data_IF_200574887116
#
_entry.id   IF_200574887116
#
_cell.length_a   1.000
_cell.length_b   1.000
_cell.length_c   1.000
_cell.angle_alpha   90.00
_cell.angle_beta   90.00
_cell.angle_gamma   90.00
#
_symmetry.space_group_name_H-M   'P 1'
#
loop_
_entity.id
_entity.type
_entity.pdbx_description
1 polymer ?
#
# COMPACT_ATOMS: atom_id res chain seq x y z
N UNK A 1 -8.10 -53.25 -14.03
CA UNK A 1 -9.25 -51.66 -14.09
C UNK A 1 -9.13 -51.08 -13.06
N UNK A 2 -9.29 -51.63 -11.78
CA UNK A 2 -9.07 -50.75 -10.30
C UNK A 2 -7.63 -49.92 -10.05
N UNK A 3 -6.78 -50.20 -10.31
CA UNK A 3 -5.77 -49.70 -10.44
C UNK A 3 -5.91 -48.54 -10.95
N UNK A 4 -5.60 -48.04 -11.97
CA UNK A 4 -6.20 -47.28 -13.32
C UNK A 4 -6.98 -45.94 -12.19
N UNK A 5 -8.33 -46.39 -12.07
CA UNK A 5 -9.30 -45.24 -11.59
C UNK A 5 -8.58 -44.87 -9.82
N UNK A 6 -7.92 -45.52 -9.21
CA UNK A 6 -6.68 -44.83 -8.26
C UNK A 6 -6.19 -44.09 -8.67
N UNK A 7 -5.56 -44.13 -9.49
CA UNK A 7 -4.44 -43.33 -10.35
C UNK A 7 -4.79 -42.20 -10.71
N UNK A 8 -6.38 -42.06 -11.52
CA UNK A 8 -7.07 -40.69 -11.99
C UNK A 8 -7.18 -40.32 -10.54
N UNK A 9 -7.87 -41.00 -9.53
CA UNK A 9 -9.01 -40.11 -8.26
C UNK A 9 -7.52 -39.74 -7.36
N UNK A 10 -6.38 -39.83 -7.25
CA UNK A 10 -5.07 -39.53 -6.43
C UNK A 10 -4.44 -38.15 -7.35
N UNK A 11 -4.41 -38.43 -8.79
CA UNK A 11 -3.93 -37.19 -9.48
C UNK A 11 -4.59 -36.38 -9.82
N UNK A 12 -6.13 -36.54 -9.60
CA UNK A 12 -7.28 -35.08 -9.65
C UNK A 12 -7.07 -34.29 -8.40
N UNK A 13 -7.08 -35.43 -7.54
CA UNK A 13 -7.09 -34.65 -5.73
C UNK A 13 -5.79 -34.08 -5.82
N UNK A 14 -4.51 -34.44 -5.74
CA UNK A 14 -3.43 -33.39 -6.23
C UNK A 14 -3.68 -32.48 -7.04
N UNK A 15 -4.39 -32.32 -8.39
CA UNK A 15 -4.52 -31.13 -8.73
C UNK A 15 -5.98 -30.27 -8.27
N UNK A 16 -6.19 -30.29 -7.59
CA UNK A 16 -7.08 -29.86 -6.54
C UNK A 16 -6.79 -29.02 -5.63
N UNK A 17 -5.46 -29.71 -4.84
CA UNK A 17 -5.11 -28.61 -4.07
C UNK A 17 -3.73 -28.02 -4.43
N UNK A 18 -3.51 -28.40 -5.69
CA UNK A 18 -2.29 -27.45 -6.70
C UNK A 18 -2.95 -26.11 -6.73
N UNK A 19 -3.16 -25.15 -5.81
CA UNK A 19 -3.32 -23.36 -5.75
C UNK A 19 -2.07 -22.89 -6.41
N UNK A 20 -2.48 -22.32 -7.44
CA UNK A 20 -1.85 -21.50 -8.26
C UNK A 20 -1.38 -20.39 -7.27
N UNK A 21 0.12 -20.62 -6.95
CA UNK A 21 0.82 -19.40 -6.39
C UNK A 21 1.47 -18.75 -7.30
N UNK A 22 -0.11 -17.87 -7.54
CA UNK A 22 0.54 -16.35 -8.10
C UNK A 22 1.19 -15.73 -8.00
N UNK A 23 2.21 -15.16 -8.37
CA UNK A 23 3.49 -14.33 -7.97
C UNK A 23 3.04 -12.99 -7.77
N UNK A 24 3.39 -12.06 -6.83
CA UNK A 24 2.29 -10.78 -6.21
C UNK A 24 3.31 -10.02 -7.61
N UNK A 25 2.15 -9.07 -8.07
CA UNK A 25 2.61 -8.25 -9.33
C UNK A 25 3.25 -6.66 -8.86
N UNK A 26 4.58 -6.53 -8.87
CA UNK A 26 4.79 -5.07 -8.52
C UNK A 26 5.21 -4.08 -9.53
N UNK A 27 4.36 -3.22 -9.70
CA UNK A 27 4.33 -1.96 -10.55
C UNK A 27 5.24 -0.99 -10.02
N UNK A 28 6.19 -0.90 -10.48
CA UNK A 28 7.27 1.05 -10.03
C UNK A 28 6.70 1.97 -11.31
N UNK A 29 6.48 2.89 -10.71
CA UNK A 29 6.38 4.13 -11.94
C UNK A 29 7.11 5.65 -10.70
N UNK A 30 7.92 5.94 -11.91
CA UNK A 30 9.33 7.12 -11.42
C UNK A 30 8.87 8.33 -12.12
N UNK A 31 8.14 9.29 -10.79
CA UNK A 31 7.28 10.61 -11.39
C UNK A 31 8.36 11.87 -11.53
N UNK A 32 8.26 12.93 -11.93
CA UNK A 32 8.95 13.77 -12.08
C UNK A 32 9.96 13.90 -13.05
N UNK A 33 9.79 13.25 -14.12
CA UNK A 33 10.40 13.29 -15.62
C UNK A 33 10.23 14.73 -15.91
N UNK A 34 11.61 15.13 -16.61
CA UNK A 34 11.49 15.94 -17.93
C UNK A 34 12.48 17.38 -17.56
N UNK A 35 12.86 17.56 -16.39
CA UNK A 35 13.40 18.62 -15.65
C UNK A 35 15.05 17.85 -15.32
N UNK A 36 15.97 16.40 -15.23
CA UNK A 36 16.48 16.44 -14.79
C UNK A 36 17.21 14.83 -15.41
N UNK A 37 17.47 15.36 -17.26
CA UNK A 37 17.92 14.10 -18.06
C UNK A 37 19.24 13.19 -17.51
N UNK A 38 20.02 13.66 -16.82
CA UNK A 38 21.08 12.68 -15.97
C UNK A 38 20.69 11.68 -15.15
N UNK A 39 19.56 11.75 -14.20
CA UNK A 39 19.14 10.72 -13.66
C UNK A 39 18.20 9.79 -14.14
N UNK A 40 17.43 10.77 -14.89
CA UNK A 40 16.07 10.16 -15.63
C UNK A 40 17.01 9.16 -16.45
N UNK A 41 17.64 9.17 -17.28
CA UNK A 41 18.39 8.09 -18.63
C UNK A 41 19.25 7.36 -17.45
N UNK A 42 19.56 7.45 -15.82
CA UNK A 42 19.65 6.24 -15.47
C UNK A 42 18.42 4.98 -14.82
N UNK A 43 17.17 5.78 -14.75
CA UNK A 43 16.01 5.00 -14.82
C UNK A 43 15.57 4.28 -15.89
N UNK A 44 15.72 5.54 -17.04
CA UNK A 44 15.79 4.51 -18.93
C UNK A 44 16.66 3.26 -19.25
N UNK A 45 17.63 3.18 -18.04
CA UNK A 45 18.26 2.10 -18.15
C UNK A 45 18.42 1.11 -17.53
N UNK A 46 16.89 1.00 -16.33
CA UNK A 46 16.42 0.13 -15.80
C UNK A 46 15.81 -0.61 -16.70
N UNK A 47 15.09 -1.95 -16.33
CA UNK A 47 14.22 -3.05 -16.71
C UNK A 47 12.96 -2.21 -17.30
N UNK A 48 12.42 -2.54 -18.43
CA UNK A 48 10.87 -1.69 -19.24
C UNK A 48 9.78 -1.96 -18.38
N UNK A 49 9.59 -2.60 -17.75
CA UNK A 49 9.09 -2.59 -16.34
C UNK A 49 8.44 -1.74 -15.51
N UNK A 50 9.62 -0.89 -15.19
CA UNK A 50 9.89 0.58 -14.73
C UNK A 50 8.81 1.31 -15.54
N UNK A 51 7.80 2.09 -15.23
CA UNK A 51 7.45 2.82 -16.02
C UNK A 51 7.29 4.47 -15.18
N UNK A 52 7.55 5.45 -16.07
CA UNK A 52 7.64 6.67 -15.87
C UNK A 52 6.62 7.91 -15.94
N UNK A 53 6.82 9.11 -15.25
CA UNK A 53 5.29 10.13 -15.71
C UNK A 53 6.31 11.12 -15.77
N UNK A 54 5.88 11.87 -16.86
CA UNK A 54 6.55 12.89 -17.20
C UNK A 54 5.68 14.44 -16.89
N UNK A 55 6.27 15.11 -16.44
CA UNK A 55 6.06 16.84 -16.14
C UNK A 55 6.09 17.30 -17.73
N UNK A 56 4.26 17.36 -18.10
CA UNK A 56 4.03 18.39 -19.71
C UNK A 56 4.50 19.62 -20.10
N UNK A 57 4.62 20.18 -18.93
CA UNK A 57 5.75 21.72 -19.10
C UNK A 57 7.11 21.83 -18.96
N UNK A 58 7.63 20.14 -18.72
CA UNK A 58 9.14 20.20 -18.02
C UNK A 58 9.95 20.82 -19.23
N UNK A 59 11.24 21.35 -19.47
CA UNK A 59 11.85 21.48 -20.59
C UNK A 59 12.11 20.52 -21.53
N UNK A 60 12.68 19.43 -20.84
CA UNK A 60 12.37 17.93 -21.39
C UNK A 60 11.70 17.17 -21.86
N UNK A 61 10.18 17.72 -21.65
CA UNK A 61 9.11 16.68 -21.53
C UNK A 61 9.17 15.48 -23.00
N UNK A 62 8.76 16.37 -23.62
CA UNK A 62 8.54 15.61 -25.08
C UNK A 62 9.71 14.43 -25.58
N UNK A 63 11.02 15.04 -25.01
CA UNK A 63 12.27 14.45 -25.20
C UNK A 63 12.84 12.99 -24.24
N UNK A 64 11.96 13.49 -22.87
CA UNK A 64 12.29 12.18 -22.29
C UNK A 64 11.39 11.39 -22.84
N UNK A 65 9.94 11.70 -23.03
CA UNK A 65 8.52 10.68 -23.26
C UNK A 65 9.06 9.88 -24.40
N UNK A 66 9.50 10.44 -25.72
CA UNK A 66 9.72 9.70 -26.78
C UNK A 66 11.27 8.42 -26.23
N UNK A 67 12.21 9.00 -25.40
CA UNK A 67 13.36 8.02 -25.16
C UNK A 67 12.70 7.23 -24.11
N UNK A 68 11.82 7.69 -23.46
CA UNK A 68 11.18 6.25 -22.83
C UNK A 68 10.29 5.42 -22.88
N UNK A 69 10.08 5.70 -24.23
CA UNK A 69 8.72 4.84 -24.99
C UNK A 69 9.51 4.03 -26.08
N UNK A 70 11.00 4.68 -26.81
CA UNK A 70 11.38 3.87 -27.39
C UNK A 70 12.08 2.95 -26.89
N UNK A 71 12.73 3.02 -25.56
CA UNK A 71 13.02 2.25 -24.47
C UNK A 71 12.35 0.96 -24.11
N UNK A 72 11.03 0.85 -24.48
CA UNK A 72 9.84 0.30 -24.14
C UNK A 72 9.41 0.55 -22.61
N UNK A 73 9.70 1.70 -22.30
CA UNK A 73 9.49 2.11 -20.25
C UNK A 73 7.34 2.55 -21.04
N UNK A 74 6.52 2.28 -20.12
CA UNK A 74 5.10 3.24 -19.89
C UNK A 74 5.98 3.69 -19.44
N UNK A 75 4.73 5.08 -20.52
CA UNK A 75 4.50 7.08 -20.02
C UNK A 75 3.34 7.00 -19.82
N UNK A 76 3.36 7.91 -18.69
CA UNK A 76 2.10 8.54 -17.86
C UNK A 76 2.46 9.98 -18.43
N UNK A 77 1.40 10.98 -18.24
CA UNK A 77 1.75 12.14 -18.28
C UNK A 77 1.82 12.19 -16.43
N UNK A 78 3.01 12.92 -16.16
CA UNK A 78 2.42 13.60 -14.89
C UNK A 78 1.71 14.69 -14.68
N UNK A 79 0.55 15.08 -14.32
CA UNK A 79 -0.50 16.69 -14.26
C UNK A 79 0.11 17.03 -12.76
N UNK A 80 0.26 18.12 -12.84
CA UNK A 80 0.52 19.34 -12.05
C UNK A 80 -1.18 19.54 -11.66
N UNK A 81 -1.44 19.08 -10.18
CA UNK A 81 -2.45 19.54 -9.54
C UNK A 81 -2.29 19.86 -8.13
N UNK A 82 -3.59 21.42 -7.78
CA UNK A 82 -3.39 21.86 -6.87
C UNK A 82 -3.25 21.00 -5.50
N UNK A 83 -2.24 21.27 -4.46
CA UNK A 83 -2.68 20.96 -3.29
C UNK A 83 -3.07 21.66 -2.43
N UNK A 84 -3.17 21.26 -0.82
CA UNK A 84 -3.88 21.85 0.11
C UNK A 84 -3.26 22.64 0.85
N UNK A 85 -1.56 22.63 0.69
CA UNK A 85 -0.90 23.82 1.16
C UNK A 85 -0.25 24.78 0.14
N UNK A 86 0.38 25.68 1.07
CA UNK A 86 0.52 27.18 -0.50
C UNK A 86 1.85 26.82 -0.78
N UNK A 87 2.41 26.13 -2.02
CA UNK A 87 3.61 25.63 -2.26
C UNK A 87 3.49 26.35 -3.36
N UNK A 88 4.52 27.27 -4.43
CA UNK A 88 4.59 27.22 -5.63
C UNK A 88 4.14 26.26 -6.64
N UNK A 89 3.32 26.32 -8.02
CA UNK A 89 2.35 25.43 -9.01
C UNK A 89 3.21 25.87 -9.91
N UNK A 90 3.24 24.43 -10.45
CA UNK A 90 4.24 24.43 -11.88
C UNK A 90 2.81 24.97 -12.40
N UNK A 91 3.65 25.32 -14.21
CA UNK A 91 2.55 25.77 -15.00
C UNK A 91 1.07 25.09 -15.74
N UNK A 92 -0.16 25.46 -15.77
CA UNK A 92 -1.16 24.37 -15.82
C UNK A 92 -1.38 23.59 -14.38
N UNK A 93 -0.98 24.21 -13.68
CA UNK A 93 -1.93 23.32 -12.16
C UNK A 93 -3.19 23.77 -12.45
N UNK A 94 -4.05 21.90 -12.49
CA UNK A 94 -5.29 22.14 -12.14
C UNK A 94 -5.45 22.00 -10.50
N UNK A 95 -7.18 23.29 -10.58
CA UNK A 95 -7.46 23.76 -9.51
C UNK A 95 -9.24 23.42 -9.49
N UNK A 96 -9.47 23.14 -8.50
CA UNK A 96 -11.38 22.26 -7.68
C UNK A 96 -12.16 23.26 -9.03
N UNK A 97 -11.59 24.56 -8.78
CA UNK A 97 -12.32 25.90 -9.13
C UNK A 97 -12.62 26.12 -10.42
N UNK A 98 -11.55 25.88 -11.29
CA UNK A 98 -11.59 25.51 -12.94
C UNK A 98 -13.14 25.19 -13.67
N UNK A 99 -13.21 25.98 -14.98
CA UNK A 99 -14.58 25.70 -15.48
C UNK A 99 -14.04 24.12 -16.09
N UNK A 100 -14.97 23.45 -16.96
CA UNK A 100 -14.46 22.63 -18.07
C UNK A 100 -13.34 22.61 -18.75
N UNK A 101 -14.23 23.61 -19.32
CA UNK A 101 -13.23 24.28 -21.06
C UNK A 101 -11.85 24.33 -20.55
N UNK A 102 -11.42 24.77 -19.26
CA UNK A 102 -9.89 25.19 -18.90
C UNK A 102 -8.97 24.06 -18.42
N UNK A 103 -9.98 23.46 -17.91
CA UNK A 103 -9.43 21.64 -17.46
C UNK A 103 -9.15 20.68 -18.59
N UNK A 104 -10.32 21.29 -19.99
CA UNK A 104 -9.92 20.16 -21.22
C UNK A 104 -8.97 20.91 -21.91
N UNK A 105 -8.73 22.32 -21.88
CA UNK A 105 -7.25 22.89 -22.31
C UNK A 105 -6.74 22.40 -21.97
N UNK A 106 -6.32 22.33 -20.57
CA UNK A 106 -4.72 22.08 -20.26
C UNK A 106 -4.44 20.64 -20.46
N UNK A 107 -5.35 19.50 -19.98
CA UNK A 107 -5.30 17.76 -20.24
C UNK A 107 -5.11 17.48 -22.27
N UNK A 108 -5.51 18.17 -23.01
CA UNK A 108 -5.02 18.90 -24.93
C UNK A 108 -3.57 19.19 -24.52
N UNK A 109 -3.04 20.07 -23.88
CA UNK A 109 -1.97 20.56 -24.20
C UNK A 109 -0.71 19.60 -23.67
N UNK A 110 -1.67 18.87 -21.95
CA UNK A 110 -0.25 17.90 -21.63
C UNK A 110 0.04 16.27 -22.84
N UNK A 111 -1.26 16.01 -22.78
CA UNK A 111 -1.67 14.57 -24.22
C UNK A 111 -0.28 15.19 -25.29
N UNK A 112 -0.49 16.23 -25.56
CA UNK A 112 0.56 16.82 -27.49
C UNK A 112 1.99 16.78 -26.19
N UNK A 113 2.13 17.27 -25.29
CA UNK A 113 3.42 17.33 -25.04
C UNK A 113 4.60 16.43 -24.16
N UNK A 114 3.64 15.16 -23.85
CA UNK A 114 3.67 13.70 -23.57
C UNK A 114 3.37 12.89 -24.56
N UNK A 115 4.26 12.85 -25.53
CA UNK A 115 3.52 11.74 -26.61
C UNK A 115 3.82 10.14 -25.89
N UNK A 116 2.95 9.58 -26.64
CA UNK A 116 3.08 7.82 -25.82
C UNK A 116 2.63 7.49 -24.62
N UNK A 117 2.24 8.63 -24.15
CA UNK A 117 0.99 8.41 -22.51
C UNK A 117 0.28 7.33 -22.94
N UNK A 118 0.18 6.24 -21.89
CA UNK A 118 -1.05 5.49 -21.68
C UNK A 118 -2.00 5.81 -20.94
N UNK A 119 -1.58 6.71 -19.84
CA UNK A 119 -2.17 7.19 -18.24
C UNK A 119 -1.78 8.56 -18.27
N UNK A 120 -2.70 9.31 -16.79
CA UNK A 120 -2.34 10.30 -16.20
C UNK A 120 -2.07 10.29 -14.71
N UNK A 121 -1.21 10.66 -14.05
CA UNK A 121 -0.73 10.52 -13.24
C UNK A 121 -0.72 11.92 -12.04
N UNK A 122 -1.29 12.19 -11.04
CA UNK A 122 -1.68 13.66 -10.39
C UNK A 122 0.16 13.95 -9.97
N UNK A 123 0.71 14.51 -10.37
CA UNK A 123 1.68 15.26 -9.29
C UNK A 123 0.94 16.67 -8.47
N UNK A 124 1.53 16.42 -7.06
CA UNK A 124 0.83 16.42 -6.02
C UNK A 124 -0.86 16.93 -5.78
N UNK A 125 -1.21 17.82 -5.80
CA UNK A 125 -3.15 17.85 -6.23
C UNK A 125 -3.89 17.11 -4.67
N UNK A 126 -3.48 17.30 -3.55
CA UNK A 126 -4.31 17.09 -2.78
C UNK A 126 -5.38 17.95 -2.47
N UNK A 127 -5.91 19.40 -2.35
CA UNK A 127 -6.85 20.12 -3.10
C UNK A 127 -7.97 19.29 -4.16
N UNK A 128 -7.38 18.94 -5.20
CA UNK A 128 -7.78 18.80 -6.63
C UNK A 128 -8.40 17.14 -6.29
N UNK A 129 -7.83 16.61 -5.89
CA UNK A 129 -8.06 14.78 -5.58
C UNK A 129 -9.22 14.68 -5.15
N UNK A 130 -8.89 15.57 -3.90
CA UNK A 130 -10.39 15.83 -3.00
C UNK A 130 -11.51 15.97 -3.18
N UNK A 131 -11.27 16.83 -4.35
CA UNK A 131 -12.63 18.26 -4.55
C UNK A 131 -13.33 17.12 -5.65
N UNK A 132 -14.64 16.32 -5.68
CA UNK A 132 -15.59 15.34 -5.96
C UNK A 132 -15.70 15.79 -7.84
N UNK A 133 -16.30 17.37 -7.83
CA UNK A 133 -16.56 18.27 -8.81
C UNK A 133 -15.23 18.36 -9.63
N UNK A 134 -14.36 18.72 -8.92
CA UNK A 134 -12.72 19.40 -9.95
C UNK A 134 -12.92 17.54 -10.34
N UNK A 135 -12.26 16.33 -10.11
CA UNK A 135 -12.29 15.71 -10.68
C UNK A 135 -13.11 15.21 -11.64
N UNK A 136 -14.84 15.06 -11.67
CA UNK A 136 -15.76 14.81 -12.62
C UNK A 136 -15.12 15.46 -13.89
N UNK A 137 -14.71 16.44 -13.91
CA UNK A 137 -14.73 17.53 -14.98
C UNK A 137 -13.21 16.68 -15.57
N UNK A 138 -12.36 16.00 -15.13
CA UNK A 138 -11.22 15.68 -15.15
C UNK A 138 -11.26 14.33 -15.84
N UNK A 139 -12.22 13.70 -15.54
CA UNK A 139 -12.54 12.00 -16.00
C UNK A 139 -13.17 12.57 -17.01
N UNK A 140 -14.38 13.47 -17.18
CA UNK A 140 -14.93 14.07 -18.63
C UNK A 140 -13.66 14.15 -19.18
N UNK A 141 -13.05 14.80 -18.94
CA UNK A 141 -12.35 15.29 -19.88
C UNK A 141 -11.19 14.37 -20.87
N UNK A 142 -10.78 13.38 -19.54
CA UNK A 142 -9.83 12.32 -19.89
C UNK A 142 -10.61 11.55 -21.04
N UNK A 143 -12.22 11.08 -20.97
CA UNK A 143 -12.95 10.20 -21.73
C UNK A 143 -12.50 10.36 -23.05
N UNK A 144 -11.91 11.42 -23.34
CA UNK A 144 -12.30 11.58 -25.42
C UNK A 144 -10.69 10.92 -25.59
N UNK A 145 -10.21 10.65 -24.10
CA UNK A 145 -8.26 9.94 -23.89
C UNK A 145 -8.56 8.33 -24.07
N UNK A 146 -7.95 7.89 -24.40
CA UNK A 146 -7.71 6.33 -24.22
C UNK A 146 -6.58 6.06 -22.90
N UNK A 147 -6.66 6.84 -22.07
CA UNK A 147 -5.77 6.92 -20.46
C UNK A 147 -6.61 6.20 -19.38
N UNK A 148 -5.72 5.93 -18.59
CA UNK A 148 -6.45 5.34 -17.58
C UNK A 148 -6.03 6.29 -16.79
N UNK A 149 -6.19 6.28 -15.29
CA UNK A 149 -5.62 7.90 -14.47
C UNK A 149 -5.03 6.83 -13.01
N UNK A 150 -3.80 7.01 -12.74
CA UNK A 150 -3.10 6.57 -11.60
C UNK A 150 -3.12 7.72 -10.58
N UNK A 151 -4.21 7.45 -9.26
CA UNK A 151 -3.71 8.07 -8.15
C UNK A 151 -2.68 8.08 -7.32
N UNK A 152 -1.94 9.01 -7.32
CA UNK A 152 -0.95 8.94 -6.06
C UNK A 152 -1.20 9.07 -5.31
N UNK A 153 -2.34 9.68 -4.34
CA UNK A 153 -3.18 9.02 -3.56
C UNK A 153 -1.64 9.85 -2.45
N UNK A 154 -1.46 11.47 -3.07
CA UNK A 154 -1.52 12.43 -1.72
C UNK A 154 -2.34 13.25 -0.99
N UNK A 155 -3.95 12.51 -0.86
CA UNK A 155 -4.92 12.76 -0.07
C UNK A 155 -5.43 11.37 0.06
N UNK A 156 -5.84 10.86 1.34
CA UNK A 156 -6.32 9.88 1.88
C UNK A 156 -8.19 9.50 1.30
N UNK A 157 -8.24 10.50 1.14
CA UNK A 157 -9.96 10.88 0.93
C UNK A 157 -10.19 11.48 -0.68
N UNK A 158 -9.36 11.17 -1.74
CA UNK A 158 -9.30 11.15 -2.88
C UNK A 158 -10.39 10.70 -3.77
N UNK A 159 -11.29 11.16 -4.48
CA UNK A 159 -12.59 11.24 -5.19
C UNK A 159 -12.17 10.75 -6.45
N UNK A 160 -10.74 10.08 -6.86
CA UNK A 160 -10.66 10.35 -8.58
C UNK A 160 -11.54 8.80 -9.09
N UNK A 161 -11.78 7.73 -7.67
CA UNK A 161 -12.44 6.51 -8.14
C UNK A 161 -13.89 6.54 -8.45
N UNK A 162 -14.49 7.61 -7.07
CA UNK A 162 -15.83 8.10 -7.40
C UNK A 162 -16.41 8.76 -8.40
N UNK A 163 -15.47 9.80 -8.86
CA UNK A 163 -15.56 10.62 -10.05
C UNK A 163 -15.22 10.31 -11.67
N UNK A 164 -14.35 8.81 -11.70
CA UNK A 164 -14.57 8.22 -12.75
C UNK A 164 -16.03 7.35 -12.85
N UNK A 165 -16.70 7.18 -12.46
CA UNK A 165 -17.47 6.56 -11.98
C UNK A 165 -18.66 7.36 -13.20
N UNK A 166 -19.06 6.69 -14.12
CA UNK A 166 -19.87 6.92 -15.15
C UNK A 166 -19.49 7.13 -16.43
N UNK A 167 -17.57 7.19 -16.36
CA UNK A 167 -16.91 7.36 -17.67
C UNK A 167 -16.26 6.27 -18.33
N UNK A 168 -15.74 6.49 -19.01
CA UNK A 168 -14.42 4.80 -19.55
C UNK A 168 -13.23 5.10 -18.15
N UNK A 169 -13.25 5.55 -18.01
CA UNK A 169 -11.59 6.31 -17.43
C UNK A 169 -11.09 4.84 -16.18
N UNK A 170 -10.48 4.19 -16.58
CA UNK A 170 -9.92 3.26 -15.11
C UNK A 170 -9.14 4.00 -14.33
N UNK A 171 -9.28 4.08 -13.19
CA UNK A 171 -8.72 4.43 -11.90
C UNK A 171 -7.59 3.16 -11.09
N UNK A 172 -6.51 3.29 -11.07
CA UNK A 172 -5.34 2.41 -10.35
C UNK A 172 -4.79 3.76 -9.29
N UNK A 173 -4.78 2.70 -7.89
CA UNK A 173 -3.83 3.46 -7.18
C UNK A 173 -2.44 3.17 -6.47
N UNK A 174 -1.75 4.23 -5.79
CA UNK A 174 -0.52 4.02 -5.06
C UNK A 174 -0.98 3.27 -4.16
N UNK A 175 -0.01 2.33 -3.42
CA UNK A 175 0.45 2.04 -2.14
C UNK A 175 1.11 2.44 -1.50
N UNK A 176 2.40 2.44 -2.02
CA UNK A 176 3.68 2.81 -1.60
C UNK A 176 4.54 3.95 -2.15
N UNK A 177 4.66 4.96 -1.18
CA UNK A 177 6.01 6.32 -1.91
C UNK A 177 6.94 5.83 -1.59
N UNK A 178 8.15 5.39 -2.28
CA UNK A 178 9.59 5.03 -1.93
C UNK A 178 10.27 6.31 -1.25
N UNK A 179 10.31 7.11 -1.99
CA UNK A 179 11.57 8.20 -1.62
C UNK A 179 11.02 9.55 -0.85
N UNK A 180 9.91 9.53 -0.13
CA UNK A 180 9.19 10.29 1.00
C UNK A 180 10.31 11.08 2.19
N UNK A 181 11.69 9.96 2.37
CA UNK A 181 13.26 11.16 2.46
C UNK A 181 13.71 10.36 1.19
N UNK A 182 15.22 11.36 0.99
CA UNK A 182 16.25 10.75 0.52
C UNK A 182 17.31 9.91 0.47
N UNK A 183 16.92 9.31 1.95
CA UNK A 183 17.93 8.28 2.61
C UNK A 183 16.95 6.81 2.27
N UNK A 184 18.97 5.94 1.29
CA UNK A 184 18.11 5.36 1.31
C UNK A 184 17.82 3.86 1.98
N UNK A 185 18.18 3.71 2.93
CA UNK A 185 17.42 3.13 3.94
C UNK A 185 16.25 3.23 3.86
N UNK A 186 15.72 4.20 3.80
CA UNK A 186 14.23 4.35 4.30
C UNK A 186 13.98 3.95 2.95
N UNK A 187 13.81 4.63 1.79
CA UNK A 187 14.00 3.90 0.38
C UNK A 187 13.47 2.42 0.24
N UNK A 188 14.94 1.78 1.10
CA UNK A 188 14.73 0.35 1.06
C UNK A 188 13.84 -0.09 1.74
N UNK A 189 13.61 0.16 2.86
CA UNK A 189 12.29 -0.07 4.04
C UNK A 189 10.88 0.07 2.54
N UNK A 190 10.86 0.74 2.06
CA UNK A 190 9.86 1.51 1.61
C UNK A 190 9.04 0.48 0.08
N UNK A 191 10.69 -0.05 -0.64
CA UNK A 191 10.64 -1.33 -1.72
C UNK A 191 9.99 -2.35 -0.65
N UNK A 192 10.95 -2.76 -0.15
CA UNK A 192 10.46 -4.02 0.70
C UNK A 192 8.96 -4.19 0.94
N UNK A 193 8.50 -3.06 2.02
CA UNK A 193 6.86 -2.78 1.86
C UNK A 193 6.12 -2.88 0.27
N UNK A 194 6.64 -2.40 -0.39
CA UNK A 194 6.00 -2.83 -1.68
C UNK A 194 5.72 -4.01 -1.82
N UNK A 195 6.98 -4.47 -1.51
CA UNK A 195 7.02 -6.03 -2.07
C UNK A 195 6.04 -6.82 -1.27
N UNK A 196 5.99 -6.77 0.07
CA UNK A 196 5.50 -7.67 1.19
C UNK A 196 3.36 -7.01 0.98
N UNK A 197 3.51 -5.66 0.19
CA UNK A 197 2.15 -5.44 -0.37
C UNK A 197 1.85 -6.19 -1.51
N UNK A 198 2.46 -6.57 -2.33
CA UNK A 198 2.05 -7.13 -3.72
C UNK A 198 2.17 -8.78 -3.06
N UNK A 199 2.67 -9.57 -2.44
CA UNK A 199 2.29 -10.67 -1.92
C UNK A 199 0.93 -10.87 -0.97
N UNK A 200 0.66 -9.93 -0.67
CA UNK A 200 -0.63 -10.16 0.73
C UNK A 200 -2.00 -9.74 -0.32
N UNK A 201 -1.65 -8.77 -1.21
CA UNK A 201 -2.77 -8.26 -2.02
C UNK A 201 -2.76 -8.47 -3.73
N UNK A 202 -2.06 -9.52 -3.73
CA UNK A 202 -1.50 -9.75 -5.32
C UNK A 202 -1.11 -9.04 -6.11
N UNK A 203 -1.36 -7.58 -6.12
CA UNK A 203 -0.76 -6.60 -6.91
C UNK A 203 -0.10 -5.27 -5.72
N UNK A 204 0.89 -4.49 -6.02
CA UNK A 204 0.98 -3.23 -5.45
C UNK A 204 1.65 -2.49 -6.37
N UNK A 205 1.37 -1.51 -6.40
CA UNK A 205 2.02 0.24 -7.48
C UNK A 205 3.29 0.48 -6.23
N UNK A 206 3.97 0.95 -6.22
CA UNK A 206 5.08 2.06 -5.65
C UNK A 206 5.54 3.14 -6.30
N UNK A 207 5.50 4.21 -5.92
CA UNK A 207 5.87 5.36 -7.00
C UNK A 207 6.91 6.05 -6.42
N UNK A 208 8.07 6.46 -6.98
CA UNK A 208 9.45 7.44 -6.53
C UNK A 208 9.87 8.29 -7.31
N UNK A 209 10.69 8.92 -7.48
CA UNK A 209 11.51 10.06 -8.27
C UNK A 209 12.52 10.03 -8.81
N UNK A 210 12.87 10.41 -9.76
CA UNK A 210 14.72 10.43 -10.22
C UNK A 210 15.55 11.66 -9.20
N UNK A 211 15.36 11.10 -8.31
CA UNK A 211 16.33 10.94 -7.14
C UNK A 211 17.59 10.30 -7.01
N UNK A 212 19.19 10.81 -6.89
CA UNK A 212 19.96 9.68 -6.89
C UNK A 212 19.82 8.69 -6.10
N UNK A 213 19.43 9.11 -4.78
CA UNK A 213 19.23 7.56 -3.54
C UNK A 213 17.86 6.67 -4.05
N UNK A 214 17.21 7.25 -5.03
CA UNK A 214 16.32 6.47 -5.48
C UNK A 214 16.49 4.77 -6.39
N UNK A 215 17.43 6.12 -7.47
CA UNK A 215 17.86 5.47 -8.28
C UNK A 215 19.12 4.49 -8.53
N UNK A 216 19.86 4.59 -7.32
CA UNK A 216 20.60 3.41 -6.61
C UNK A 216 20.22 2.53 -6.02
N UNK A 217 19.29 2.82 -5.42
CA UNK A 217 18.36 1.35 -4.22
C UNK A 217 17.51 0.89 -5.57
N UNK A 218 16.90 1.27 -6.46
CA UNK A 218 16.57 1.08 -7.58
C UNK A 218 17.51 -0.16 -8.52
N UNK A 219 18.33 0.19 -9.06
CA UNK A 219 19.54 -0.48 -9.49
C UNK A 219 19.82 -1.52 -8.58
N UNK A 220 20.02 -1.73 -7.72
CA UNK A 220 20.35 -2.81 -6.32
C UNK A 220 19.35 -4.08 -6.38
N UNK A 221 18.03 -3.51 -6.45
CA UNK A 221 16.82 -3.96 -5.82
C UNK A 221 15.85 -4.73 -7.16
N UNK A 222 15.54 -4.30 -8.25
CA UNK A 222 15.01 -4.71 -9.11
C UNK A 222 15.75 -5.60 -9.59
N UNK A 223 16.56 -5.71 -9.95
CA UNK A 223 17.36 -7.05 -10.49
C UNK A 223 17.40 -8.19 -9.28
N UNK A 224 17.17 -7.61 -7.75
CA UNK A 224 17.32 -9.33 -6.57
C UNK A 224 15.62 -9.48 -6.07
N UNK A 225 14.93 -9.22 -7.09
CA UNK A 225 13.23 -9.39 -6.72
C UNK A 225 12.99 -11.04 -6.30
N UNK A 226 12.22 -11.25 -5.25
CA UNK A 226 12.33 -12.81 -5.06
C UNK A 226 11.56 -13.13 -6.28
N UNK A 227 11.69 -14.35 -6.17
CA UNK A 227 10.98 -15.33 -7.06
C UNK A 227 9.68 -15.60 -7.42
N UNK A 228 9.40 -15.07 -6.00
CA UNK A 228 7.53 -14.94 -6.43
C UNK A 228 6.82 -13.62 -6.24
N UNK A 229 7.91 -12.97 -6.93
CA UNK A 229 7.55 -11.53 -7.28
C UNK A 229 7.61 -10.98 -8.99
N UNK A 230 6.76 -10.56 -9.41
CA UNK A 230 7.00 -10.26 -10.99
C UNK A 230 6.73 -9.15 -11.27
N UNK A 231 8.09 -8.26 -11.72
CA UNK A 231 7.92 -6.54 -12.24
C UNK A 231 6.85 -6.11 -13.34
N UNK A 232 5.83 -5.72 -13.29
CA UNK A 232 4.99 -4.90 -14.41
C UNK A 232 4.64 -3.57 -14.29
N UNK A 233 4.14 -3.09 -15.80
CA UNK A 233 3.99 -2.13 -15.87
C UNK A 233 2.48 -2.18 -15.41
N UNK A 234 1.86 -0.86 -15.10
CA UNK A 234 0.88 0.33 -14.18
C UNK A 234 -0.32 -0.32 -14.88
N UNK A 235 -0.30 -0.31 -16.47
CA UNK A 235 -1.25 -0.49 -17.11
C UNK A 235 -2.04 -1.83 -17.24
N UNK A 236 -0.96 -3.25 -17.00
CA UNK A 236 -1.38 -4.53 -16.90
C UNK A 236 -2.23 -4.85 -15.05
N UNK A 237 -2.31 -3.71 -14.40
CA UNK A 237 -2.82 -3.66 -13.17
C UNK A 237 -4.53 -3.27 -13.29
N UNK A 238 -4.89 -2.60 -14.26
CA UNK A 238 -6.33 -1.86 -14.14
C UNK A 238 -7.55 -2.94 -14.09
N UNK A 239 -7.42 -4.03 -14.69
CA UNK A 239 -8.74 -5.05 -13.92
C UNK A 239 -8.53 -5.45 -12.37
N UNK A 240 -7.17 -5.30 -12.09
CA UNK A 240 -7.27 -5.69 -10.66
C UNK A 240 -8.43 -5.01 -9.28
N UNK A 241 -8.85 -5.72 -8.34
CA UNK A 241 -9.58 -4.93 -7.55
C UNK A 241 -8.77 -3.82 -6.76
N UNK A 242 -10.11 -2.78 -6.89
CA UNK A 242 -9.29 -1.35 -5.96
C UNK A 242 -10.11 -1.14 -5.15
N UNK A 243 -10.05 -1.15 -3.87
CA UNK A 243 -10.71 -0.13 -2.94
C UNK A 243 -10.85 0.96 -2.49
N UNK A 244 -12.02 1.60 -3.17
CA UNK A 244 -12.85 2.68 -2.63
C UNK A 244 -12.75 3.38 -1.58
N UNK A 245 -11.61 4.86 -1.14
CA UNK A 245 -11.32 5.14 -0.18
C UNK A 245 -12.31 6.42 -0.30
N UNK A 246 -13.05 6.90 -0.70
CA UNK A 246 -13.74 8.02 -1.10
C UNK A 246 -14.52 7.95 0.21
N UNK A 247 -14.06 9.33 0.94
CA UNK A 247 -15.67 9.65 1.57
C UNK A 247 -16.83 10.34 0.90
N UNK A 248 -18.02 10.34 0.75
CA UNK A 248 -18.61 11.58 0.75
C UNK A 248 -18.17 12.63 1.40
N UNK A 249 -18.28 13.61 1.15
CA UNK A 249 -18.47 15.03 2.09
C UNK A 249 -19.06 14.91 3.00
N UNK A 250 -19.32 14.44 4.22
CA UNK A 250 -20.19 14.73 5.34
C UNK A 250 -19.47 16.40 5.05
N UNK A 251 -20.64 17.27 5.11
CA UNK A 251 -20.43 18.46 5.38
C UNK A 251 -19.73 18.43 6.88
N UNK A 252 -19.34 19.08 7.41
CA UNK A 252 -18.44 19.10 9.17
C UNK A 252 -20.22 19.80 9.65
N UNK A 253 -20.15 18.31 10.42
CA UNK A 253 -21.09 18.78 11.21
C UNK A 253 -20.67 19.56 12.32
N UNK A 254 -20.89 20.59 12.92
CA UNK A 254 -20.36 20.93 13.96
C UNK A 254 -20.24 20.34 14.65
N UNK A 255 -18.66 20.17 14.90
CA UNK A 255 -18.32 19.15 15.95
C UNK A 255 -18.68 19.66 17.61
N UNK A 256 -20.40 19.55 17.64
CA UNK A 256 -20.74 20.50 18.96
C UNK A 256 -19.79 19.60 20.00
N UNK A 257 -18.89 20.14 20.85
CA UNK A 257 -18.21 19.32 21.78
C UNK A 257 -18.86 18.60 22.41
N UNK A 258 -18.59 17.35 22.51
CA UNK A 258 -18.72 15.89 22.64
C UNK A 258 -19.52 16.35 24.27
N UNK A 259 -21.21 16.59 23.69
CA UNK A 259 -21.95 16.53 25.47
C UNK A 259 -21.36 15.82 26.53
N UNK A 260 -20.14 15.89 27.13
CA UNK A 260 -20.00 15.72 28.02
C UNK A 260 -21.11 15.18 29.09
N UNK A 261 -21.97 14.19 29.47
CA UNK A 261 -23.15 13.76 30.50
C UNK A 261 -22.08 14.09 31.54
N UNK A 262 -21.16 13.76 31.72
CA UNK A 262 -20.34 13.52 33.17
C UNK A 262 -20.23 15.22 33.64
N UNK A 263 -20.94 15.62 34.41
CA UNK A 263 -20.30 16.98 34.95
C UNK A 263 -19.34 16.46 36.29
N UNK A 264 -18.29 16.59 36.09
CA UNK A 264 -16.96 16.44 37.49
C UNK A 264 -17.67 16.26 38.63
N UNK A 265 -17.36 15.50 38.96
CA UNK A 265 -17.79 14.84 40.72
C UNK A 265 -16.58 15.80 41.54
N UNK A 266 -17.19 16.94 42.35
CA UNK A 266 -16.55 17.94 42.88
C UNK A 266 -15.53 16.45 43.90
N UNK A 267 -14.11 16.87 43.70
CA UNK A 267 -13.66 15.70 44.47
C UNK A 267 -14.29 14.79 45.54
N UNK A 268 -14.42 14.11 45.38
CA UNK A 268 -15.07 13.78 47.38
C UNK A 268 -13.04 13.81 47.92
N UNK A 269 -13.36 14.31 48.93
CA UNK A 269 -11.90 14.71 50.15
C UNK A 269 -12.70 13.32 50.98
N UNK A 270 -11.46 12.27 51.10
CA UNK A 270 -11.72 11.18 52.02
C UNK A 270 -11.80 11.84 53.58
N UNK A 271 -12.65 11.72 54.60
CA UNK A 271 -12.43 11.86 55.56
C UNK A 271 -11.49 11.69 56.28
N UNK A 272 -11.12 10.45 55.82
CA UNK A 272 -10.06 9.50 56.63
C UNK A 272 -8.72 9.00 55.87
N UNK A 273 -7.68 9.05 56.06
CA UNK A 273 -6.79 8.83 55.26
C UNK A 273 -6.85 7.35 54.90
N UNK A 274 -6.43 7.47 53.54
CA UNK A 274 -6.39 6.24 52.79
C UNK A 274 -5.40 5.22 53.79
N UNK A 275 -5.86 3.84 53.93
CA UNK A 275 -5.30 2.48 54.38
C UNK A 275 -4.06 2.57 53.29
N UNK A 276 -2.68 2.62 54.25
CA UNK A 276 -1.26 2.15 53.55
C UNK A 276 -1.32 0.73 52.36
N UNK A 277 -1.16 0.91 51.22
CA UNK A 277 -1.13 0.25 50.53
C UNK A 277 0.20 -0.68 50.83
N UNK A 278 0.20 -1.88 51.24
CA UNK A 278 1.87 -2.75 51.85
C UNK A 278 2.08 -3.14 50.55
N UNK A 279 3.54 -3.06 50.19
CA UNK A 279 3.90 -3.60 48.83
C UNK A 279 3.84 -5.02 49.01
N UNK A 280 3.59 -5.90 50.34
CA UNK A 280 3.43 -6.96 50.32
C UNK A 280 2.21 -7.64 49.00
N UNK A 281 1.07 -6.82 49.55
CA UNK A 281 -0.02 -7.48 48.50
C UNK A 281 -0.33 -7.39 47.01
N UNK A 282 0.70 -6.78 46.79
CA UNK A 282 1.47 -6.49 45.27
C UNK A 282 2.12 -7.92 45.26
N UNK A 283 2.95 -8.65 45.90
CA UNK A 283 3.29 -9.75 45.23
C UNK A 283 2.26 -11.04 45.66
N UNK A 284 1.58 -11.25 46.86
CA UNK A 284 0.38 -12.15 46.96
C UNK A 284 -0.18 -12.23 46.17
N UNK A 285 -0.66 -11.29 44.84
CA UNK A 285 -1.88 -10.62 44.12
C UNK A 285 -0.87 -11.46 42.89
N UNK A 286 0.02 -11.08 42.55
CA UNK A 286 1.11 -11.72 41.45
C UNK A 286 1.18 -13.33 41.83
N UNK A 287 1.59 -14.07 43.14
CA UNK A 287 1.71 -15.06 43.23
C UNK A 287 0.26 -16.24 43.35
N UNK A 288 -0.86 -15.49 43.65
CA UNK A 288 -1.93 -16.22 43.28
C UNK A 288 -2.00 -16.17 41.79
N UNK A 289 -2.14 -15.28 40.94
CA UNK A 289 -2.16 -15.42 39.50
C UNK A 289 -1.16 -16.19 38.44
N UNK A 290 0.31 -16.07 39.18
CA UNK A 290 0.86 -17.12 38.68
C UNK A 290 0.30 -18.69 38.87
N UNK A 291 0.18 -19.15 40.32
CA UNK A 291 -0.28 -20.47 40.46
C UNK A 291 -1.61 -21.10 39.86
N UNK A 292 -2.31 -19.61 39.70
CA UNK A 292 -3.53 -20.29 38.74
C UNK A 292 -3.61 -20.59 37.18
N UNK A 293 -2.17 -20.21 36.61
CA UNK A 293 -1.68 -19.91 35.13
C UNK A 293 -1.96 -21.75 34.42
N UNK A 294 -2.67 -21.51 33.45
CA UNK A 294 -2.52 -23.17 32.60
C UNK A 294 -1.36 -23.66 32.62
N UNK A 295 -0.52 -23.57 32.58
CA UNK A 295 1.38 -23.87 32.23
C UNK A 295 1.49 -24.15 34.10
N UNK A 296 1.78 -23.80 34.75
CA UNK A 296 1.50 -24.05 36.48
C UNK A 296 1.06 -25.40 36.82
N UNK A 297 -0.41 -25.44 36.34
CA UNK A 297 -1.17 -26.44 36.63
C UNK A 297 -0.67 -27.59 35.81
N UNK A 298 -0.49 -27.31 34.69
CA UNK A 298 0.12 -28.50 33.65
C UNK A 298 0.93 -29.17 34.37
N UNK A 299 2.23 -28.42 34.79
CA UNK A 299 3.63 -28.89 35.02
C UNK A 299 3.07 -29.57 36.66
N UNK A 300 2.44 -29.45 37.25
CA UNK A 300 1.63 -29.82 38.28
C UNK A 300 1.37 -31.10 37.72
N UNK A 301 0.47 -31.30 37.01
CA UNK A 301 -0.05 -32.47 36.44
C UNK A 301 0.35 -33.71 36.45
N UNK A 302 1.72 -32.72 35.22
CA UNK A 302 2.69 -33.99 35.04
C UNK A 302 4.20 -34.42 36.11
N UNK A 303 4.15 -33.85 36.85
CA UNK A 303 5.27 -34.13 37.80
C UNK A 303 4.57 -35.11 38.80
N UNK A 304 5.74 -36.52 38.45
CA UNK A 304 5.23 -37.51 39.20
C UNK A 304 5.90 -38.47 40.29
N UNK A 305 7.13 -36.77 40.49
CA UNK A 305 8.02 -37.11 41.61
C UNK A 305 9.41 -37.69 41.38
N UNK A 306 10.21 -37.96 42.00
CA UNK A 306 11.43 -38.87 42.10
C UNK A 306 11.70 -39.85 42.70
N UNK A 307 11.45 -40.82 42.39
CA UNK A 307 12.01 -42.30 43.39
C UNK A 307 10.74 -43.27 43.46
N UNK A 308 10.06 -43.43 42.16
CA UNK A 308 9.13 -44.73 42.85
C UNK A 308 9.75 -45.71 42.18
N UNK A 309 10.31 -46.74 43.20
CA UNK A 309 10.42 -47.86 42.42
C UNK A 309 9.81 -48.90 42.36
N UNK A 310 9.59 -49.54 41.06
CA UNK A 310 8.53 -50.53 40.96
C UNK A 310 8.35 -51.54 41.90
N UNK A 311 7.25 -52.10 42.63
CA UNK A 311 7.38 -53.33 43.75
C UNK A 311 7.47 -54.64 42.96
N UNK A 312 8.31 -55.51 43.03
CA UNK A 312 7.79 -56.89 42.26
C UNK A 312 6.89 -57.44 42.61
N UNK A 313 6.29 -58.16 41.60
CA UNK A 313 5.21 -58.81 42.00
C UNK A 313 5.60 -60.43 42.45
N UNK A 314 4.94 -60.65 43.73
CA UNK A 314 5.12 -62.00 43.89
C UNK A 314 4.46 -63.28 42.97
N UNK A 315 5.83 -64.11 42.57
CA UNK A 315 5.15 -65.33 41.78
C UNK A 315 5.41 -66.52 43.12
N UNK A 316 4.65 -67.05 43.11
CA UNK A 316 4.38 -68.30 44.25
C UNK A 316 4.88 -69.76 43.28
N UNK A 317 5.88 -70.02 43.17
CA UNK A 317 5.90 -71.18 42.89
C UNK A 317 6.58 -72.61 43.78
N UNK A 318 6.06 -73.58 43.83
CA UNK A 318 5.89 -75.03 44.93
C UNK A 318 7.24 -75.66 45.05
N UNK A 319 7.41 -76.07 46.31
CA UNK A 319 7.48 -77.13 46.50
C UNK A 319 9.22 -77.14 46.76
N UNK A 320 9.78 -78.07 47.52
CA UNK A 320 9.81 -79.25 48.72
C UNK A 320 10.23 -78.75 50.19
#
# INVERSE_FOLDING_TARGET
>A
MPQFRRSILTLATLLAFAHPVFAGKLAIVIDDFGYRPHTENQVLALPPNISVAVLPNAPHAREMATKAHNSGHEVLIHLPMAPLSKQPLEKDTLRPDMSSDEIERIIREAVNNVPYAVGLNNHMGSAMTSSLFGMQKVMQALEHYNLYFLDSMTIGNSQAMRAASGTGVKVIKRKVFLDDTQNEADIRRQFNRAIELARRNGSAIAIGHPHPATVRVLQQMVYRLPADITLVRPGSLLNEPQVDTSRPDLTPQKIDAPRNPFRGVKMCKPKKPLQPVYATRFFSVIGESITQSSVVVWFQHQWQGWGKIAAPKNVSAKTD
#
